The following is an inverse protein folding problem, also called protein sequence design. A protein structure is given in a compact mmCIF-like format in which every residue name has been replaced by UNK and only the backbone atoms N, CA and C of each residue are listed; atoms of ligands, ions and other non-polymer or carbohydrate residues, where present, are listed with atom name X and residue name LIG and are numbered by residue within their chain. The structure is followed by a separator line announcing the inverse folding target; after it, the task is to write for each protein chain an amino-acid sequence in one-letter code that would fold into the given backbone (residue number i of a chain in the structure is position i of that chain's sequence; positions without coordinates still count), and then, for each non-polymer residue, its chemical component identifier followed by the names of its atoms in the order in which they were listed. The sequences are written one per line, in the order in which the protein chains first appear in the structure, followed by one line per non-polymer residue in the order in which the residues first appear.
data_IF_198609695507
#
_entry.id   IF_198609695507
#
_cell.length_a   1.000
_cell.length_b   1.000
_cell.length_c   1.000
_cell.angle_alpha   90.00
_cell.angle_beta   90.00
_cell.angle_gamma   90.00
#
_symmetry.space_group_name_H-M   'P 1'
#
loop_
_entity.id
_entity.type
_entity.pdbx_description
1 polymer ?
#
# COMPACT_ATOMS: atom_id res chain seq x y z
N UNK A 1 25.52 -31.76 38.51
CA UNK A 1 25.71 -32.13 36.97
C UNK A 1 24.03 -32.71 36.76
N UNK A 2 23.41 -33.02 37.11
CA UNK A 2 22.14 -33.36 36.86
C UNK A 2 21.21 -32.49 36.21
N UNK A 3 21.13 -31.53 37.61
CA UNK A 3 19.93 -29.81 36.87
C UNK A 3 20.35 -29.70 35.84
N UNK A 4 22.03 -29.21 35.39
CA UNK A 4 22.17 -28.63 34.16
C UNK A 4 21.70 -29.00 33.01
N UNK A 5 21.68 -30.31 32.88
CA UNK A 5 21.00 -31.06 31.60
C UNK A 5 19.86 -31.15 31.59
N UNK A 6 18.93 -31.25 32.75
CA UNK A 6 17.37 -30.91 32.46
C UNK A 6 17.00 -29.93 31.91
N UNK A 7 17.75 -28.66 32.78
CA UNK A 7 17.08 -27.07 31.71
C UNK A 7 17.73 -26.55 30.09
N UNK A 8 18.80 -27.78 30.02
CA UNK A 8 19.16 -27.18 28.61
C UNK A 8 18.40 -28.09 27.62
N UNK A 9 17.88 -29.11 28.46
CA UNK A 9 17.02 -29.90 27.41
C UNK A 9 15.78 -29.45 27.11
N UNK A 10 14.90 -28.20 28.40
CA UNK A 10 13.83 -27.48 28.99
C UNK A 10 14.13 -26.00 27.46
N UNK A 11 15.24 -25.93 27.70
CA UNK A 11 15.33 -24.79 26.38
C UNK A 11 15.41 -25.51 24.79
N UNK A 12 15.58 -26.50 24.54
CA UNK A 12 15.54 -27.05 23.84
C UNK A 12 14.47 -27.31 23.30
N UNK A 13 13.76 -28.36 23.71
CA UNK A 13 12.92 -28.62 23.63
C UNK A 13 11.33 -27.10 23.30
N UNK A 14 11.67 -25.80 24.31
CA UNK A 14 10.76 -24.68 24.44
C UNK A 14 11.67 -24.20 22.67
N UNK A 15 12.45 -24.24 22.55
CA UNK A 15 13.11 -23.86 21.17
C UNK A 15 12.16 -24.48 19.83
N UNK A 16 12.32 -26.05 20.26
CA UNK A 16 11.31 -26.71 18.91
C UNK A 16 10.37 -26.29 19.18
N UNK A 17 9.53 -25.70 20.41
CA UNK A 17 7.83 -25.87 20.20
C UNK A 17 7.90 -24.09 19.35
N UNK A 18 8.76 -23.45 19.95
CA UNK A 18 7.98 -22.22 18.82
C UNK A 18 8.66 -22.05 17.58
N UNK A 19 9.74 -23.07 17.26
CA UNK A 19 10.15 -22.59 15.64
C UNK A 19 8.65 -23.94 15.28
N UNK A 20 8.56 -25.21 15.98
CA UNK A 20 7.00 -25.52 14.85
C UNK A 20 5.89 -24.66 15.00
N UNK A 21 5.89 -24.02 15.72
CA UNK A 21 4.39 -22.89 16.20
C UNK A 21 4.81 -21.84 15.21
N UNK A 22 6.07 -21.19 15.32
CA UNK A 22 6.20 -20.72 13.24
C UNK A 22 6.34 -21.17 12.69
N UNK A 23 6.48 -22.52 12.20
CA UNK A 23 6.49 -23.42 11.07
C UNK A 23 5.05 -23.68 11.17
N UNK A 24 4.37 -23.70 11.90
CA UNK A 24 2.85 -24.18 11.56
C UNK A 24 2.05 -22.88 11.04
N UNK A 25 2.43 -21.54 11.58
CA UNK A 25 1.74 -20.57 11.41
C UNK A 25 2.25 -20.25 9.86
N UNK A 26 3.61 -20.33 9.72
CA UNK A 26 4.19 -20.11 8.22
C UNK A 26 3.23 -21.27 6.82
N UNK A 27 2.77 -21.94 7.82
CA UNK A 27 2.70 -23.47 6.65
C UNK A 27 0.89 -22.83 6.70
N UNK A 28 0.18 -22.58 7.63
CA UNK A 28 -1.18 -21.64 7.78
C UNK A 28 -1.44 -20.29 6.87
N UNK A 29 -0.17 -19.85 6.86
CA UNK A 29 -0.06 -18.47 6.15
C UNK A 29 -0.15 -18.77 4.65
N UNK A 30 0.76 -20.08 4.33
CA UNK A 30 1.11 -20.69 2.83
C UNK A 30 -0.74 -20.75 2.49
N UNK A 31 -1.69 -21.30 2.88
CA UNK A 31 -3.12 -21.81 2.37
C UNK A 31 -3.80 -20.89 2.20
N UNK A 32 -3.48 -19.44 2.14
CA UNK A 32 -4.11 -18.50 1.34
C UNK A 32 -3.74 -17.70 0.52
N UNK A 33 -2.46 -18.18 0.20
CA UNK A 33 -2.00 -17.79 -1.53
C UNK A 33 -1.83 -18.77 -2.37
N UNK A 34 -2.65 -18.50 -3.35
CA UNK A 34 -2.92 -19.37 -4.28
C UNK A 34 -1.36 -19.21 -5.30
N UNK A 35 -0.72 -20.12 -5.69
CA UNK A 35 0.20 -20.13 -6.87
C UNK A 35 -0.17 -18.94 -8.07
N UNK A 36 -1.30 -18.86 -8.24
CA UNK A 36 -1.54 -17.65 -9.58
C UNK A 36 -2.10 -16.35 -9.04
N UNK A 37 -2.26 -16.37 -7.63
CA UNK A 37 -2.40 -14.65 -7.29
C UNK A 37 -1.24 -13.96 -7.07
N UNK A 38 -1.14 -12.83 -7.51
CA UNK A 38 -0.07 -11.43 -7.52
C UNK A 38 -0.17 -10.77 -6.03
N UNK A 39 -1.51 -11.12 -5.21
CA UNK A 39 -1.95 -10.76 -4.01
C UNK A 39 -2.16 -11.48 -2.76
N UNK A 40 -1.71 -11.62 -1.05
CA UNK A 40 -2.19 -12.76 -0.31
C UNK A 40 -3.68 -12.12 0.34
N UNK A 41 -4.12 -12.89 1.18
CA UNK A 41 -5.06 -12.41 1.74
C UNK A 41 -5.06 -12.82 3.04
N UNK A 42 -5.26 -11.65 4.14
CA UNK A 42 -4.94 -12.06 5.44
C UNK A 42 -6.31 -11.88 6.43
N UNK A 43 -6.80 -12.48 7.42
CA UNK A 43 -7.50 -12.19 8.53
C UNK A 43 -7.32 -10.98 9.61
N UNK A 44 -6.09 -10.85 9.64
CA UNK A 44 -5.68 -9.98 11.36
C UNK A 44 -4.74 -9.14 10.61
N UNK A 45 -4.30 -7.85 11.01
CA UNK A 45 -3.08 -7.19 11.92
C UNK A 45 -2.08 -7.95 11.59
N UNK A 46 -1.57 -8.74 12.57
CA UNK A 46 -0.78 -9.17 12.90
C UNK A 46 -0.28 -9.89 11.27
N UNK A 47 -1.17 -11.00 11.04
CA UNK A 47 -0.64 -11.51 9.70
C UNK A 47 -0.44 -10.48 8.84
N UNK A 48 -0.79 -9.70 8.56
CA UNK A 48 -1.02 -8.49 7.57
C UNK A 48 0.42 -8.13 7.56
N UNK A 49 1.21 -8.04 8.60
CA UNK A 49 2.75 -7.37 8.82
C UNK A 49 3.84 -8.46 9.11
N UNK A 50 3.00 -9.34 9.10
CA UNK A 50 4.57 -10.55 9.50
C UNK A 50 4.01 -11.60 8.14
N UNK A 51 3.88 -11.62 7.30
CA UNK A 51 3.58 -11.92 6.44
C UNK A 51 4.73 -11.54 5.23
N UNK A 52 5.81 -12.91 4.78
CA UNK A 52 6.78 -11.91 3.93
C UNK A 52 6.14 -12.15 2.43
N UNK A 53 6.59 -11.12 1.50
CA UNK A 53 6.28 -10.63 0.27
C UNK A 53 6.92 -12.27 -0.38
N UNK A 54 6.64 -12.52 -1.26
CA UNK A 54 7.44 -13.70 -1.95
C UNK A 54 7.18 -14.25 -3.47
N UNK A 55 7.69 -14.47 -4.47
CA UNK A 55 7.53 -14.69 -5.81
C UNK A 55 6.72 -13.11 -6.64
N UNK A 56 5.75 -13.49 -7.09
CA UNK A 56 4.77 -12.63 -7.43
C UNK A 56 3.40 -11.94 -6.59
N UNK A 57 3.84 -12.17 -5.32
CA UNK A 57 3.12 -11.32 -4.50
C UNK A 57 3.68 -10.80 -3.72
N UNK A 58 2.90 -9.36 -4.24
CA UNK A 58 3.93 -7.98 -3.64
C UNK A 58 2.64 -7.04 -3.09
N UNK A 59 1.77 -7.58 -3.28
CA UNK A 59 0.79 -7.21 -1.70
C UNK A 59 -0.02 -7.78 -1.39
N UNK A 60 -0.47 -7.48 0.14
CA UNK A 60 -1.64 -8.54 1.04
C UNK A 60 -2.26 -7.43 1.68
N UNK A 61 -3.63 -7.95 1.49
CA UNK A 61 -4.82 -7.60 2.15
C UNK A 61 -5.28 -8.21 3.38
N UNK A 62 -5.61 -7.33 4.37
CA UNK A 62 -6.29 -7.60 5.75
C UNK A 62 -8.14 -7.33 4.92
N UNK A 63 -8.43 -8.22 4.65
CA UNK A 63 -9.92 -8.30 3.98
C UNK A 63 -10.80 -8.48 5.59
N UNK A 64 -12.05 -7.20 5.51
CA UNK A 64 -12.45 -7.49 6.14
C UNK A 64 -14.31 -6.95 6.23
N UNK A 65 -14.87 -6.99 6.62
CA UNK A 65 -16.37 -6.88 6.75
C UNK A 65 -16.91 -5.94 7.55
N UNK A 66 -17.35 -4.90 7.48
CA UNK A 66 -17.28 -3.55 7.91
C UNK A 66 -18.59 -3.24 8.04
N UNK A 67 -19.43 -3.13 8.94
CA UNK A 67 -20.65 -2.91 9.06
C UNK A 67 -21.24 -1.23 9.87
N UNK A 68 -20.44 -0.71 9.25
CA UNK A 68 -20.30 0.73 10.11
C UNK A 68 -20.82 2.06 8.90
N UNK A 69 -20.61 3.22 9.06
CA UNK A 69 -21.07 4.14 8.44
C UNK A 69 -19.81 5.45 8.03
N UNK A 70 -19.05 5.04 7.22
CA UNK A 70 -17.73 6.17 6.91
C UNK A 70 -18.60 7.15 6.17
N UNK A 71 -19.52 6.78 6.11
CA UNK A 71 -19.89 7.85 4.79
C UNK A 71 -20.47 9.74 5.44
N UNK A 72 -20.99 8.97 6.97
CA UNK A 72 -21.62 10.01 8.04
C UNK A 72 -20.28 10.46 8.18
N UNK A 73 -19.42 10.12 9.02
CA UNK A 73 -17.86 11.46 8.84
C UNK A 73 -17.21 12.26 7.88
N UNK A 74 -17.91 11.10 6.57
CA UNK A 74 -17.41 12.14 5.82
C UNK A 74 -17.95 13.32 5.36
N UNK A 75 -19.14 12.99 5.63
CA UNK A 75 -20.50 14.20 5.61
C UNK A 75 -20.18 15.36 6.56
N UNK A 76 -19.36 15.24 7.82
CA UNK A 76 -18.87 16.37 8.59
C UNK A 76 -18.30 16.61 8.46
N UNK A 77 -17.09 16.06 8.03
CA UNK A 77 -15.73 17.00 7.61
C UNK A 77 -15.60 18.02 6.97
N UNK A 78 -14.71 18.88 6.86
CA UNK A 78 -14.44 20.01 6.45
C UNK A 78 -13.16 20.06 5.27
N UNK A 79 -13.86 19.46 4.14
CA UNK A 79 -12.20 20.42 3.46
C UNK A 79 -11.89 21.66 2.84
N UNK A 80 -10.57 21.59 3.59
CA UNK A 80 -10.03 22.73 2.89
C UNK A 80 -9.28 22.92 1.61
N UNK A 81 -8.81 22.38 1.10
CA UNK A 81 -8.15 22.77 -0.31
C UNK A 81 -8.69 21.14 -1.50
N UNK A 82 -8.02 20.42 -2.15
CA UNK A 82 -8.43 19.43 -2.66
C UNK A 82 -8.17 17.83 -1.86
N UNK A 83 -6.99 18.55 -1.18
CA UNK A 83 -6.65 17.33 0.27
C UNK A 83 -6.86 17.92 1.50
N UNK A 84 -7.01 17.27 2.41
CA UNK A 84 -7.27 17.81 3.75
C UNK A 84 -6.38 16.36 4.61
N UNK A 85 -5.85 17.09 5.33
CA UNK A 85 -5.42 15.80 6.73
C UNK A 85 -6.29 16.04 7.70
N UNK A 86 -6.68 15.04 8.09
CA UNK A 86 -7.74 14.73 9.23
C UNK A 86 -6.77 14.26 10.57
N UNK A 87 -6.61 14.43 11.45
CA UNK A 87 -6.14 14.10 12.97
C UNK A 87 -7.17 13.55 13.93
N UNK A 88 -6.64 12.88 14.59
CA UNK A 88 -7.61 12.27 15.78
C UNK A 88 -8.30 12.97 16.47
N UNK A 89 -8.22 14.14 16.87
CA UNK A 89 -8.51 14.96 17.81
C UNK A 89 -10.00 15.85 16.45
N UNK A 90 -9.90 16.03 15.17
CA UNK A 90 -10.85 16.73 14.32
C UNK A 90 -11.72 15.17 13.90
N UNK A 91 -11.64 14.14 14.26
CA UNK A 91 -12.07 12.80 14.67
C UNK A 91 -13.40 13.02 15.49
N UNK A 92 -12.32 13.08 16.98
CA UNK A 92 -13.26 12.95 18.36
C UNK A 92 -14.09 14.14 18.44
N UNK A 93 -14.07 15.54 17.56
CA UNK A 93 -15.04 16.15 17.75
C UNK A 93 -16.11 16.35 16.78
N UNK A 94 -16.06 15.32 16.18
CA UNK A 94 -17.59 14.77 15.27
C UNK A 94 -18.80 14.66 16.20
N UNK A 95 -20.00 15.35 16.07
CA UNK A 95 -21.01 14.58 16.60
C UNK A 95 -21.51 13.68 15.57
N UNK A 96 -21.44 12.09 16.26
CA UNK A 96 -21.52 11.18 15.16
C UNK A 96 -22.79 10.50 16.09
N UNK A 97 -23.60 9.45 14.77
CA UNK A 97 -24.70 8.30 15.26
C UNK A 97 -23.71 7.27 16.00
N UNK A 98 -24.60 6.12 16.49
CA UNK A 98 -23.61 4.83 17.05
C UNK A 98 -22.80 4.64 16.06
N UNK A 99 -23.34 3.99 14.37
CA UNK A 99 -22.73 3.74 13.76
C UNK A 99 -21.51 4.46 13.14
N UNK A 100 -21.73 5.81 13.05
CA UNK A 100 -20.23 6.62 13.10
C UNK A 100 -19.58 6.51 13.87
N UNK A 101 -19.51 6.58 15.16
CA UNK A 101 -18.42 6.31 16.34
C UNK A 101 -18.34 5.05 16.22
N UNK A 102 -18.69 3.71 15.50
CA UNK A 102 -17.91 2.62 15.57
C UNK A 102 -17.02 2.33 13.92
N UNK A 103 -17.54 3.31 13.24
CA UNK A 103 -16.42 3.72 11.84
C UNK A 103 -15.18 4.59 12.46
N UNK A 104 -15.59 5.69 13.78
CA UNK A 104 -14.14 6.49 14.23
C UNK A 104 -13.77 5.71 14.98
N UNK A 105 -13.99 4.46 15.76
CA UNK A 105 -13.04 3.77 16.49
C UNK A 105 -12.19 3.01 15.39
N UNK A 106 -13.09 2.40 14.37
CA UNK A 106 -11.86 1.87 13.72
C UNK A 106 -10.68 2.01 12.93
N UNK A 107 -11.34 3.61 12.59
CA UNK A 107 -9.97 4.22 11.84
C UNK A 107 -8.78 4.59 12.51
N UNK A 108 -9.64 4.93 13.99
CA UNK A 108 -9.03 5.77 15.14
C UNK A 108 -7.81 4.40 15.60
N UNK A 109 -8.10 3.09 15.59
CA UNK A 109 -7.83 1.80 15.68
C UNK A 109 -6.73 1.24 14.86
N UNK A 110 -6.67 1.59 13.24
CA UNK A 110 -5.90 1.27 12.51
C UNK A 110 -4.75 1.95 12.01
N UNK A 111 -5.31 3.35 12.44
CA UNK A 111 -4.16 4.43 12.83
C UNK A 111 -3.30 4.26 13.90
N UNK A 112 -3.67 3.73 14.90
CA UNK A 112 -2.81 3.35 16.35
C UNK A 112 -1.54 1.84 16.28
N UNK A 113 -2.56 1.06 15.44
CA UNK A 113 -1.48 -0.16 14.80
C UNK A 113 -0.80 -0.39 14.05
N UNK A 114 -1.17 0.75 13.48
CA UNK A 114 0.31 1.32 11.94
C UNK A 114 0.93 2.13 12.73
N UNK A 115 0.89 2.86 13.70
CA UNK A 115 1.96 3.92 14.52
C UNK A 115 3.04 3.00 15.53
N UNK A 116 2.22 1.92 16.17
CA UNK A 116 3.21 1.00 16.94
C UNK A 116 3.40 0.05 16.57
N UNK A 117 2.99 -0.55 15.22
CA UNK A 117 4.32 -1.13 14.25
C UNK A 117 5.27 -0.27 13.53
N UNK A 118 5.58 1.02 13.52
CA UNK A 118 6.44 1.94 13.66
C UNK A 118 6.32 2.18 11.82
N UNK A 119 4.97 2.45 11.31
CA UNK A 119 4.94 2.99 10.31
C UNK A 119 4.21 4.44 10.76
N UNK A 120 3.65 5.38 9.70
CA UNK A 120 3.77 6.85 9.83
C UNK A 120 2.15 7.04 9.22
N UNK A 121 1.01 6.82 9.58
CA UNK A 121 -0.21 6.85 9.32
C UNK A 121 -0.65 7.75 8.93
N UNK A 122 -1.20 8.54 7.32
CA UNK A 122 -2.15 10.12 7.90
C UNK A 122 -3.21 9.24 7.01
N UNK A 123 -4.30 10.14 7.78
CA UNK A 123 -5.71 10.02 7.26
C UNK A 123 -5.82 11.12 6.29
N UNK A 124 -6.88 11.38 5.34
CA UNK A 124 -7.33 12.24 4.13
C UNK A 124 -8.50 12.37 3.60
N UNK A 125 -8.99 13.52 3.63
CA UNK A 125 -10.20 13.93 3.12
C UNK A 125 -9.57 14.34 1.50
N UNK A 126 -10.25 13.75 0.78
CA UNK A 126 -9.81 14.15 -0.76
C UNK A 126 -10.79 14.47 -1.49
N UNK A 127 -10.72 15.36 -2.40
CA UNK A 127 -11.41 15.46 -3.69
C UNK A 127 -10.68 15.06 -5.25
N UNK A 128 -9.57 15.39 -4.98
CA UNK A 128 -8.63 15.03 -5.94
C UNK A 128 -7.24 15.17 -5.64
N UNK A 129 -6.67 14.29 -6.68
CA UNK A 129 -4.73 14.85 -6.84
C UNK A 129 -4.42 16.11 -8.02
N UNK A 130 -3.52 16.89 -7.64
CA UNK A 130 -2.91 17.78 -8.35
C UNK A 130 -2.84 16.59 -10.04
N UNK A 131 -3.01 17.15 -11.11
CA UNK A 131 -2.71 16.42 -12.39
C UNK A 131 -1.06 17.02 -12.69
N UNK A 132 -0.49 15.96 -12.97
CA UNK A 132 0.45 16.41 -13.95
C UNK A 132 0.56 16.55 -15.69
N UNK A 133 0.57 18.23 -16.02
CA UNK A 133 0.38 18.59 -17.07
C UNK A 133 1.54 19.02 -17.85
N UNK A 134 3.02 18.79 -17.31
CA UNK A 134 4.40 19.12 -17.80
C UNK A 134 4.47 18.60 -19.04
N UNK A 135 3.96 17.61 -19.29
CA UNK A 135 4.56 16.68 -20.56
C UNK A 135 3.29 16.13 -21.37
N UNK A 136 2.98 16.15 -22.41
CA UNK A 136 2.25 15.15 -22.92
C UNK A 136 2.03 14.06 -23.57
N UNK A 137 3.56 13.26 -23.28
CA UNK A 137 3.95 11.73 -23.36
C UNK A 137 4.00 10.56 -22.37
N UNK A 138 4.06 11.39 -20.94
CA UNK A 138 4.51 10.99 -19.76
C UNK A 138 3.72 11.90 -18.76
N UNK A 139 3.53 11.11 -17.82
CA UNK A 139 2.71 11.61 -16.77
C UNK A 139 3.29 11.15 -15.34
N UNK A 140 3.60 11.87 -13.90
CA UNK A 140 4.37 11.53 -12.99
C UNK A 140 3.73 11.31 -12.07
N UNK A 141 2.06 11.87 -12.15
CA UNK A 141 0.66 11.76 -11.29
C UNK A 141 0.62 10.46 -10.20
N UNK A 142 0.18 10.50 -9.33
CA UNK A 142 -0.38 9.22 -8.97
C UNK A 142 -1.71 8.45 -9.47
N UNK A 143 -2.72 9.03 -10.57
CA UNK A 143 -3.27 8.62 -11.23
C UNK A 143 -2.46 8.00 -12.57
N UNK A 144 -1.55 7.79 -13.07
CA UNK A 144 -0.32 6.72 -13.53
C UNK A 144 -0.38 5.64 -12.62
N UNK A 145 -0.19 5.17 -13.24
CA UNK A 145 0.49 3.43 -12.64
C UNK A 145 1.51 3.88 -12.38
N UNK A 146 2.21 3.53 -11.00
CA UNK A 146 3.37 4.11 -10.15
C UNK A 146 3.89 2.96 -9.20
N UNK A 147 5.03 3.32 -8.57
CA UNK A 147 5.49 2.37 -7.32
C UNK A 147 6.24 3.41 -6.43
N UNK A 148 5.79 3.45 -5.44
CA UNK A 148 6.27 3.79 -4.48
C UNK A 148 8.22 3.49 -4.08
N UNK A 149 8.77 4.27 -4.01
CA UNK A 149 10.03 4.43 -3.48
C UNK A 149 10.12 4.85 -2.50
N UNK A 150 11.14 4.03 -1.39
CA UNK A 150 11.39 4.66 -0.04
C UNK A 150 13.18 4.35 0.11
N UNK A 151 14.01 5.10 0.82
CA UNK A 151 15.50 4.63 1.00
C UNK A 151 15.52 4.21 2.37
N UNK A 152 14.61 3.81 2.98
CA UNK A 152 14.05 2.98 3.99
C UNK A 152 13.55 1.51 4.25
N UNK A 153 13.77 0.65 4.41
CA UNK A 153 12.76 -0.48 4.59
C UNK A 153 11.66 -0.31 5.18
N UNK A 154 10.59 0.25 4.13
CA UNK A 154 8.85 0.15 4.36
C UNK A 154 8.22 0.02 3.44
N UNK A 155 6.73 -0.62 3.96
CA UNK A 155 6.46 -0.74 2.76
C UNK A 155 4.82 0.37 2.87
N UNK A 156 4.62 0.14 1.81
CA UNK A 156 3.55 1.40 1.78
C UNK A 156 1.94 0.60 2.40
N UNK A 157 1.08 0.98 3.15
CA UNK A 157 0.06 1.02 3.67
C UNK A 157 -1.04 1.73 3.18
N UNK A 158 -2.26 1.12 2.68
CA UNK A 158 -3.77 2.00 2.27
C UNK A 158 -4.67 1.06 2.59
N UNK A 159 -5.68 1.81 2.84
CA UNK A 159 -6.91 2.37 2.82
C UNK A 159 -8.12 3.22 2.63
N UNK A 160 -9.24 2.66 2.11
CA UNK A 160 -10.27 3.44 1.68
C UNK A 160 -11.24 3.60 2.25
N UNK A 161 -11.75 3.85 3.17
CA UNK A 161 -12.79 4.15 4.14
C UNK A 161 -14.27 4.26 3.21
N UNK A 162 -14.19 5.17 2.71
CA UNK A 162 -14.98 5.93 1.76
C UNK A 162 -14.49 6.53 0.86
N UNK A 163 -15.25 6.65 -0.24
CA UNK A 163 -15.18 6.64 -1.80
C UNK A 163 -14.41 5.39 -2.68
N UNK A 164 -13.92 5.79 -4.06
CA UNK A 164 -13.44 5.17 -4.73
C UNK A 164 -11.80 4.63 -4.33
N UNK A 165 -11.99 3.27 -4.72
CA UNK A 165 -10.50 2.58 -4.13
C UNK A 165 -9.53 2.59 -5.06
N UNK A 166 -8.50 2.94 -4.79
CA UNK A 166 -7.30 2.42 -5.59
C UNK A 166 -7.34 1.31 -6.42
N UNK A 167 -6.57 1.16 -7.27
CA UNK A 167 -5.83 0.19 -8.21
C UNK A 167 -5.09 -0.68 -7.91
N UNK A 168 -4.66 -1.96 -8.11
CA UNK A 168 -3.02 -2.07 -8.70
C UNK A 168 -3.37 -3.19 -9.88
N UNK A 169 -2.31 -3.61 -10.41
CA UNK A 169 -1.74 -4.30 -11.33
C UNK A 169 -0.69 -5.52 -11.16
N UNK A 170 -0.52 -6.72 -11.83
CA UNK A 170 0.61 -7.31 -11.53
C UNK A 170 1.94 -6.69 -12.41
N UNK A 171 2.89 -6.75 -12.18
CA UNK A 171 3.96 -6.43 -12.84
C UNK A 171 4.32 -7.26 -14.38
N UNK A 172 4.05 -8.12 -14.41
CA UNK A 172 3.77 -8.99 -15.55
C UNK A 172 2.98 -8.04 -16.36
N UNK A 173 1.79 -7.89 -16.10
CA UNK A 173 0.87 -6.59 -16.93
C UNK A 173 1.04 -5.46 -17.47
N UNK A 174 2.11 -4.95 -16.88
CA UNK A 174 3.20 -3.77 -17.20
C UNK A 174 3.91 -3.21 -17.68
N UNK A 175 4.51 -2.14 -18.29
CA UNK A 175 5.90 -2.10 -18.89
C UNK A 175 6.19 -0.66 -18.43
N UNK A 176 7.65 -0.65 -17.37
CA UNK A 176 7.89 0.50 -17.14
C UNK A 176 7.86 1.73 -18.36
N UNK A 177 7.63 2.63 -18.37
CA UNK A 177 7.10 3.87 -19.16
C UNK A 177 8.77 3.86 -19.89
N UNK A 178 9.41 4.54 -19.05
CA UNK A 178 10.78 4.82 -19.49
C UNK A 178 11.58 3.77 -20.56
N UNK A 179 10.73 2.57 -20.70
CA UNK A 179 11.10 1.33 -21.51
C UNK A 179 10.25 1.42 -22.98
N UNK A 180 9.86 2.16 -23.18
CA UNK A 180 9.11 2.59 -24.04
C UNK A 180 9.96 3.21 -24.93
N UNK A 181 10.34 2.90 -26.43
CA UNK A 181 11.35 3.58 -26.96
C UNK A 181 10.84 5.40 -27.22
N UNK A 182 9.37 5.70 -27.58
CA UNK A 182 9.21 7.17 -27.94
C UNK A 182 9.33 7.71 -27.25
N UNK A 183 9.22 7.20 -25.56
CA UNK A 183 9.44 8.18 -24.28
C UNK A 183 10.33 8.15 -24.10
N UNK A 184 11.36 7.67 -24.38
CA UNK A 184 12.55 7.25 -23.95
C UNK A 184 13.95 8.28 -24.94
N UNK A 185 13.43 8.37 -26.08
CA UNK A 185 13.52 9.08 -26.89
C UNK A 185 12.93 10.95 -26.99
N UNK A 186 11.89 11.06 -26.70
CA UNK A 186 11.89 12.43 -26.06
C UNK A 186 12.62 12.80 -24.77
N UNK A 187 12.07 11.68 -23.44
CA UNK A 187 13.22 12.09 -22.32
C UNK A 187 14.61 12.21 -22.34
N UNK A 188 15.16 11.49 -23.55
CA UNK A 188 16.99 11.58 -23.81
C UNK A 188 17.05 13.34 -24.79
N UNK A 189 15.80 13.82 -25.18
CA UNK A 189 15.79 14.78 -25.57
C UNK A 189 15.83 16.13 -24.52
N UNK A 190 15.38 15.46 -23.61
CA UNK A 190 15.17 16.78 -22.38
C UNK A 190 16.97 16.83 -21.55
N UNK A 191 17.72 15.11 -22.11
CA UNK A 191 19.05 15.86 -20.98
C UNK A 191 20.57 15.76 -22.18
N UNK A 192 21.42 16.58 -21.84
CA UNK A 192 22.50 16.68 -22.75
C UNK A 192 23.71 15.63 -22.64
N UNK A 193 23.30 15.12 -20.98
CA UNK A 193 24.42 14.59 -20.27
C UNK A 193 24.93 12.88 -21.19
N UNK A 194 25.39 12.46 -20.62
CA UNK A 194 25.97 11.03 -21.49
C UNK A 194 25.32 9.79 -20.71
N UNK A 195 25.23 8.61 -20.54
CA UNK A 195 24.26 7.49 -20.43
C UNK A 195 23.94 7.81 -18.92
N UNK A 196 24.67 7.34 -18.44
CA UNK A 196 25.07 7.70 -16.59
C UNK A 196 24.21 8.87 -16.10
N UNK A 197 24.05 9.78 -16.72
CA UNK A 197 24.04 11.01 -16.08
C UNK A 197 22.19 11.32 -16.53
N UNK A 198 22.02 10.41 -18.09
CA UNK A 198 20.57 10.39 -18.32
C UNK A 198 19.76 9.02 -17.13
N UNK A 199 20.24 7.95 -16.99
CA UNK A 199 19.30 7.72 -15.93
C UNK A 199 19.65 7.75 -14.33
N UNK A 200 20.48 9.18 -14.02
CA UNK A 200 19.98 9.64 -13.12
C UNK A 200 18.81 10.81 -12.91
N UNK A 201 19.24 11.74 -14.13
CA UNK A 201 18.00 12.33 -14.16
C UNK A 201 16.91 11.51 -14.31
N UNK A 202 16.64 10.54 -14.80
CA UNK A 202 15.22 9.87 -15.15
C UNK A 202 14.39 9.37 -13.84
N UNK A 203 15.96 8.71 -13.06
CA UNK A 203 15.67 8.81 -11.10
C UNK A 203 15.10 10.30 -10.91
N UNK A 204 16.04 10.98 -10.63
CA UNK A 204 15.97 12.43 -10.01
C UNK A 204 14.38 13.43 -10.77
N UNK A 205 13.91 12.66 -11.78
CA UNK A 205 12.44 13.50 -12.14
C UNK A 205 11.42 12.07 -11.87
N UNK A 206 12.12 11.44 -11.26
CA UNK A 206 10.77 9.80 -11.03
C UNK A 206 10.45 8.91 -12.34
N UNK A 207 11.08 9.66 -13.49
CA UNK A 207 9.77 8.82 -14.73
C UNK A 207 9.90 7.22 -14.29
N UNK A 208 11.08 7.07 -13.82
CA UNK A 208 11.57 5.47 -13.85
C UNK A 208 10.45 4.99 -12.67
N UNK A 209 9.86 5.67 -11.98
CA UNK A 209 8.55 4.96 -11.43
C UNK A 209 6.98 4.74 -11.86
N UNK A 210 7.07 4.96 -13.01
CA UNK A 210 5.95 5.01 -14.11
C UNK A 210 5.52 3.83 -14.74
N UNK A 211 4.19 3.49 -15.03
CA UNK A 211 4.06 1.83 -15.90
C UNK A 211 3.01 2.08 -16.67
N UNK A 212 3.22 1.69 -17.71
CA UNK A 212 2.00 1.73 -18.99
C UNK A 212 1.34 -0.13 -18.70
N UNK A 213 0.40 0.25 -18.79
CA UNK A 213 -0.65 -1.01 -18.66
C UNK A 213 -0.61 -1.87 -20.44
N UNK A 214 -0.26 -2.77 -20.43
CA UNK A 214 -0.42 -3.90 -21.56
C UNK A 214 -1.75 -4.01 -21.85
N UNK A 215 -2.31 -4.09 -23.19
CA UNK A 215 -3.13 -4.46 -23.97
C UNK A 215 -3.72 -5.89 -23.34
N UNK A 216 -4.97 -5.77 -22.18
CA UNK A 216 -5.90 -6.80 -21.74
C UNK A 216 -5.15 -6.44 -20.66
N UNK A 217 -4.14 -5.58 -19.78
CA UNK A 217 -4.34 -5.93 -18.33
C UNK A 217 -5.77 -5.46 -17.49
N UNK A 218 -5.63 -6.65 -16.01
CA UNK A 218 -6.56 -6.51 -15.53
C UNK A 218 -6.31 -6.36 -14.22
N UNK A 219 -7.22 -4.71 -14.09
CA UNK A 219 -6.74 -4.30 -12.09
C UNK A 219 -7.55 -5.12 -11.66
N UNK A 220 -7.10 -4.87 -10.12
CA UNK A 220 -7.01 -5.78 -9.38
C UNK A 220 -7.73 -4.00 -8.11
N UNK A 221 -8.85 -3.88 -8.10
CA UNK A 221 -8.95 -2.99 -6.79
C UNK A 221 -9.11 -3.14 -5.91
N UNK A 222 -8.96 -2.21 -4.68
CA UNK A 222 -8.16 -3.00 -3.56
C UNK A 222 -9.04 -2.49 -2.73
N UNK A 223 -10.62 -2.48 -3.27
CA UNK A 223 -11.84 -1.86 -2.62
C UNK A 223 -12.05 -1.10 -0.84
N UNK A 224 -13.01 -0.87 -0.24
CA UNK A 224 -13.53 -0.16 0.97
C UNK A 224 -12.92 -0.61 1.89
N UNK A 225 -12.50 -0.20 3.01
CA UNK A 225 -12.30 -0.77 4.23
C UNK A 225 -11.61 -2.22 4.44
N UNK A 226 -10.66 -1.96 3.26
CA UNK A 226 -9.58 -3.22 3.50
C UNK A 226 -7.95 -2.95 3.65
N UNK A 227 -7.65 -2.80 4.45
CA UNK A 227 -6.16 -2.18 4.86
C UNK A 227 -4.71 -3.14 4.23
N UNK A 228 -4.47 -2.84 2.97
CA UNK A 228 -3.24 -2.90 1.95
C UNK A 228 -1.97 -2.67 2.43
N UNK A 229 -1.43 -3.41 2.63
CA UNK A 229 0.29 -3.44 2.79
C UNK A 229 0.88 -3.59 1.37
N UNK A 230 1.57 -3.21 0.64
CA UNK A 230 2.13 -3.11 -0.53
C UNK A 230 3.81 -2.77 -0.66
N UNK A 231 4.23 -3.39 -1.61
CA UNK A 231 5.94 -3.36 -1.42
C UNK A 231 6.44 -2.06 -1.92
N UNK A 232 7.38 -1.58 -1.97
CA UNK A 232 8.01 -1.06 -2.33
C UNK A 232 9.39 -1.11 -2.97
N UNK A 233 9.96 0.04 -4.02
CA UNK A 233 10.94 -0.06 -4.51
C UNK A 233 12.19 0.51 -3.39
N UNK A 234 13.13 -0.57 -3.25
CA UNK A 234 14.19 -0.58 -2.06
C UNK A 234 15.32 -2.05 -2.52
N UNK A 235 16.53 -1.11 -2.01
CA UNK A 235 17.13 -2.50 -2.29
C UNK A 235 16.90 -3.71 -1.40
N UNK A 236 16.72 -3.69 -0.53
CA UNK A 236 16.69 -5.02 0.12
C UNK A 236 15.09 -5.50 -0.05
N UNK A 237 14.25 -5.26 -0.88
CA UNK A 237 13.53 -6.10 -0.55
C UNK A 237 13.51 -6.97 -1.63
N UNK A 238 12.50 -8.25 -1.69
CA UNK A 238 12.76 -9.75 -2.65
C UNK A 238 12.08 -9.93 -3.32
N UNK A 239 10.72 -8.88 -3.66
CA UNK A 239 9.61 -9.37 -4.41
C UNK A 239 9.93 -7.53 -5.39
N UNK A 240 9.49 -7.91 -6.67
CA UNK A 240 8.60 -6.44 -7.42
C UNK A 240 7.88 -5.87 -6.72
N UNK A 241 7.99 -4.18 -6.47
CA UNK A 241 7.24 -3.15 -5.85
C UNK A 241 5.78 -3.48 -6.77
N UNK A 242 5.06 -2.87 -6.09
CA UNK A 242 3.64 -3.38 -6.26
C UNK A 242 2.87 -1.95 -6.94
N UNK A 243 2.75 -2.34 -8.14
CA UNK A 243 1.88 -1.38 -9.22
C UNK A 243 0.99 -0.93 -9.30
N UNK A 244 0.27 0.41 -8.30
CA UNK A 244 -0.59 0.77 -8.14
C UNK A 244 -0.90 2.22 -8.54
N UNK A 245 -2.32 2.66 -8.35
CA UNK A 245 -2.53 4.25 -9.05
C UNK A 245 -3.86 4.68 -8.13
N UNK A 246 -3.78 6.00 -8.11
CA UNK A 246 -4.86 6.22 -6.92
C UNK A 246 -6.20 6.36 -8.37
N UNK A 247 -7.48 6.16 -7.71
CA UNK A 247 -8.74 6.26 -8.96
C UNK A 247 -8.95 7.74 -9.34
N UNK A 248 -9.89 7.54 -10.47
CA UNK A 248 -10.47 8.72 -10.77
C UNK A 248 -11.30 8.58 -9.82
N UNK A 249 -11.59 10.13 -9.11
CA UNK A 249 -12.66 10.01 -8.42
C UNK A 249 -13.48 10.54 -8.34
N UNK A 250 -15.34 10.53 -8.32
CA UNK A 250 -16.51 10.62 -8.38
C UNK A 250 -16.48 11.75 -8.84
N UNK A 251 -17.61 12.55 -9.15
CA UNK A 251 -17.88 14.00 -8.63
C UNK A 251 -19.58 14.04 -8.27
N UNK A 252 -18.69 15.21 -7.26
CA UNK A 252 -19.49 15.45 -5.66
C UNK A 252 -18.87 14.32 -4.78
N UNK A 253 -18.23 13.89 -4.56
CA UNK A 253 -17.81 11.93 -4.06
C UNK A 253 -16.65 12.26 -3.38
N UNK A 254 -16.40 12.72 -2.42
CA UNK A 254 -14.94 12.83 -1.15
C UNK A 254 -14.77 11.40 -1.00
N UNK A 255 -12.81 11.38 -1.74
CA UNK A 255 -12.44 9.79 -1.05
C UNK A 255 -12.26 10.28 0.63
N UNK A 256 -12.55 8.99 1.64
CA UNK A 256 -11.11 9.35 3.29
C UNK A 256 -10.20 8.07 2.93
N UNK A 257 -8.88 8.30 3.23
CA UNK A 257 -8.06 7.41 2.94
C UNK A 257 -7.23 7.42 3.74
N UNK A 258 -6.40 6.49 4.05
CA UNK A 258 -5.62 6.07 5.54
C UNK A 258 -4.39 5.49 4.07
N UNK A 259 -3.31 6.22 4.56
CA UNK A 259 -2.31 5.70 3.92
C UNK A 259 -0.80 6.20 5.11
N UNK A 260 0.18 5.24 4.72
CA UNK A 260 1.99 5.26 5.13
C UNK A 260 3.14 5.27 4.00
#
# INVERSE_FOLDING_TARGET
MVLKVLQSNLNKVMVNVYFCMQLKQRLFIMNYISSESHYGIVSSFSDLVSVGFQGNVNAVCWQRELDVDFHEIVGKLILKENITEIFIDDLMKLDLSERGNSAREIIIRDMQMLSEFGAAPSLNLLKSYDRDEEFDFISTDVYSYHVDRSPVATDTFLCTYFGAASDFLPNDQCVQKIMIPEIREKLRTLCDGDDEEFETFLKGNYFDLHYLPKPGATPVNLGNGHLWRLAVDHPDQKVLPCIHRAPQEKEGEYRLLLIC
#
